data_IF_755078287395
#
_entry.id   IF_755078287395
#
_cell.length_a   1.000
_cell.length_b   1.000
_cell.length_c   1.000
_cell.angle_alpha   90.00
_cell.angle_beta   90.00
_cell.angle_gamma   90.00
#
_symmetry.space_group_name_H-M   'P 1'
#
loop_
_entity.id
_entity.type
_entity.pdbx_description
1 polymer ?
#
# COMPACT_ATOMS: atom_id res chain seq x y z
N UNK A 1 7.21 -12.22 -8.98
CA UNK A 1 6.41 -11.88 -8.32
C UNK A 1 4.62 -11.48 -8.67
N UNK A 2 3.80 -12.23 -7.55
CA UNK A 2 2.90 -11.15 -8.51
C UNK A 2 2.28 -9.80 -7.94
N UNK A 3 2.41 -8.54 -8.43
CA UNK A 3 2.42 -7.45 -7.86
C UNK A 3 0.87 -6.71 -8.10
N UNK A 4 -0.14 -8.40 -8.70
CA UNK A 4 -1.91 -7.41 -9.01
C UNK A 4 -2.16 -6.68 -7.66
N UNK A 5 -1.94 -7.04 -6.05
CA UNK A 5 -2.04 -6.09 -5.00
C UNK A 5 -1.72 -4.65 -5.35
N UNK A 6 -0.29 -4.30 -5.36
CA UNK A 6 0.29 -3.32 -5.58
C UNK A 6 -0.76 -2.54 -6.54
N UNK A 7 -0.90 -3.18 -7.94
CA UNK A 7 -1.29 -2.07 -8.79
C UNK A 7 -2.92 -1.99 -8.74
N UNK A 8 -3.41 -2.80 -8.21
CA UNK A 8 -4.78 -2.56 -7.63
C UNK A 8 -5.20 -1.64 -6.44
N UNK A 9 -4.22 -1.36 -5.36
CA UNK A 9 -3.63 -0.63 -4.48
C UNK A 9 -3.66 1.26 -5.22
N UNK A 10 -2.77 1.07 -6.07
CA UNK A 10 -2.00 2.33 -6.78
C UNK A 10 -3.46 2.92 -7.96
N UNK A 11 -4.58 2.02 -7.97
CA UNK A 11 -5.52 2.23 -8.56
C UNK A 11 -6.43 3.09 -7.82
N UNK A 12 -6.46 2.19 -6.61
CA UNK A 12 -7.74 2.68 -5.59
C UNK A 12 -6.82 4.21 -4.95
N UNK A 13 -5.85 4.77 -4.97
CA UNK A 13 -5.15 5.69 -4.65
C UNK A 13 -5.65 6.46 -5.78
N UNK A 14 -4.91 6.66 -6.95
CA UNK A 14 -5.47 7.24 -7.87
C UNK A 14 -7.01 8.22 -8.42
N UNK A 15 -7.62 7.34 -7.97
CA UNK A 15 -9.06 7.60 -7.98
C UNK A 15 -9.27 8.51 -6.60
N UNK A 16 -8.79 8.19 -6.14
CA UNK A 16 -8.97 9.71 -4.65
C UNK A 16 -8.33 9.84 -3.88
N UNK A 17 -7.20 10.67 -3.84
CA UNK A 17 -5.68 10.14 -3.64
C UNK A 17 -6.02 11.10 -2.05
N UNK A 18 -6.46 11.97 -2.14
CA UNK A 18 -7.25 13.03 -1.23
C UNK A 18 -8.25 12.59 0.02
N UNK A 19 -8.82 11.05 -0.01
CA UNK A 19 -9.81 10.22 0.71
C UNK A 19 -9.46 9.26 1.72
N UNK A 20 -10.19 9.15 2.59
CA UNK A 20 -9.83 8.19 4.10
C UNK A 20 -9.19 7.16 3.81
N UNK A 21 -9.87 6.48 2.87
CA UNK A 21 -9.74 4.89 2.36
C UNK A 21 -7.93 4.64 1.84
N UNK A 22 -7.64 5.60 0.26
CA UNK A 22 -7.11 5.47 -0.13
C UNK A 22 -5.72 6.33 0.56
N UNK A 23 -5.57 7.22 1.71
CA UNK A 23 -4.61 7.44 2.74
C UNK A 23 -4.01 6.26 3.50
N UNK A 24 -5.41 5.30 3.94
CA UNK A 24 -4.74 4.26 4.80
C UNK A 24 -4.11 3.30 3.57
N UNK A 25 -4.24 2.96 2.66
CA UNK A 25 -3.43 2.32 2.03
C UNK A 25 -1.91 2.94 1.57
N UNK A 26 -1.98 3.88 1.06
CA UNK A 26 -0.79 4.87 0.72
C UNK A 26 -0.14 5.08 2.13
N UNK A 27 -0.56 4.73 3.44
CA UNK A 27 0.29 4.73 4.85
C UNK A 27 1.14 3.35 4.59
N UNK A 28 -0.19 2.62 4.56
CA UNK A 28 0.61 1.15 4.70
C UNK A 28 1.71 0.68 3.54
N UNK A 29 1.44 1.18 2.20
CA UNK A 29 2.59 1.13 1.04
C UNK A 29 4.13 1.70 2.01
N UNK A 30 3.64 3.26 2.12
CA UNK A 30 5.22 3.93 2.68
C UNK A 30 5.82 2.86 3.89
N UNK A 31 4.71 2.92 4.69
CA UNK A 31 5.61 2.26 6.16
C UNK A 31 6.28 0.40 5.71
N UNK A 32 6.38 -0.22 4.42
CA UNK A 32 6.60 -0.90 4.16
C UNK A 32 7.51 -0.81 3.20
N UNK A 33 7.67 0.19 2.89
CA UNK A 33 9.28 0.29 2.68
C UNK A 33 10.10 1.30 2.88
N UNK A 34 9.92 1.79 4.33
CA UNK A 34 10.97 2.37 5.20
C UNK A 34 11.53 1.21 6.44
N UNK A 35 11.47 0.10 5.81
CA UNK A 35 11.90 -0.72 6.79
C UNK A 35 13.06 -0.97 7.59
N UNK A 36 13.75 0.13 8.31
CA UNK A 36 14.58 0.23 9.16
C UNK A 36 14.23 0.02 10.61
N UNK A 37 13.03 0.49 10.70
CA UNK A 37 12.37 0.07 12.05
C UNK A 37 11.60 -0.70 12.49
N UNK A 38 10.81 -1.70 11.89
CA UNK A 38 9.57 -2.28 12.09
C UNK A 38 8.74 -1.62 11.19
N UNK A 39 7.96 -2.63 10.38
CA UNK A 39 6.71 -1.76 9.71
C UNK A 39 5.67 -2.04 10.37
N UNK A 40 5.21 -1.22 11.28
CA UNK A 40 4.32 -0.88 12.55
C UNK A 40 2.48 -0.59 11.72
N UNK A 41 1.75 -2.04 11.01
CA UNK A 41 0.74 -1.52 10.71
C UNK A 41 -0.17 -1.59 11.71
N UNK A 42 -1.08 -0.70 12.15
CA UNK A 42 -2.15 -0.82 12.94
C UNK A 42 -3.36 -1.38 13.16
N UNK A 43 -3.78 -2.56 13.31
CA UNK A 43 -4.96 -3.77 13.30
C UNK A 43 -6.50 -2.78 13.34
N UNK A 44 -6.18 -1.50 14.26
CA UNK A 44 -7.48 -0.59 14.41
C UNK A 44 -7.87 0.00 12.39
N UNK A 45 -7.08 0.26 12.05
CA UNK A 45 -7.11 0.75 10.45
C UNK A 45 -7.83 0.01 9.63
N UNK A 46 -7.76 -1.79 9.89
CA UNK A 46 -8.85 -2.30 9.31
C UNK A 46 -10.01 -2.30 9.19
N UNK A 47 -10.56 -1.71 10.78
CA UNK A 47 -12.29 -1.47 10.80
C UNK A 47 -12.45 -0.06 10.30
N UNK A 48 -11.72 0.26 9.37
CA UNK A 48 -12.26 1.88 8.32
C UNK A 48 -12.52 0.97 6.83
N UNK A 49 -11.58 -0.16 6.78
CA UNK A 49 -12.17 -0.71 5.53
C UNK A 49 -13.01 -1.72 5.45
N UNK A 50 -13.78 -1.94 3.84
CA UNK A 50 -14.56 -3.01 3.66
C UNK A 50 -13.57 -4.42 3.64
N UNK A 51 -14.78 -5.54 3.16
CA UNK A 51 -14.31 -6.65 2.77
C UNK A 51 -13.36 -6.95 1.84
N UNK A 52 -13.51 -5.85 0.55
CA UNK A 52 -12.49 -6.24 -0.30
C UNK A 52 -11.25 -5.39 0.15
N UNK A 53 -11.06 -4.37 0.41
CA UNK A 53 -10.04 -3.98 1.04
C UNK A 53 -9.48 -4.39 2.12
N UNK A 54 -9.96 -4.89 2.91
CA UNK A 54 -9.50 -5.76 3.82
C UNK A 54 -8.33 -6.91 2.86
N UNK A 55 -9.45 -7.58 2.09
CA UNK A 55 -8.51 -8.56 1.27
C UNK A 55 -6.83 -8.03 0.83
N UNK A 56 -7.18 -7.25 0.17
CA UNK A 56 -6.14 -6.31 -0.87
C UNK A 56 -4.95 -5.94 0.48
N UNK A 57 -5.37 -5.21 1.51
CA UNK A 57 -4.51 -4.91 2.79
C UNK A 57 -3.66 -6.34 3.17
N UNK A 58 -4.39 -7.32 3.11
CA UNK A 58 -3.47 -9.02 3.52
C UNK A 58 -2.85 -9.26 2.13
N UNK A 59 -3.15 -9.24 0.69
CA UNK A 59 -2.37 -9.70 -0.21
C UNK A 59 -1.32 -8.45 -0.43
N UNK A 60 -1.38 -7.50 -0.23
CA UNK A 60 0.10 -6.31 0.44
C UNK A 60 1.11 -6.32 1.39
N UNK A 61 0.48 -7.46 2.89
CA UNK A 61 1.08 -7.61 3.44
C UNK A 61 1.88 -9.33 3.06
N UNK A 62 1.53 -10.08 2.35
CA UNK A 62 1.78 -11.03 1.47
C UNK A 62 2.56 -11.01 0.87
N UNK A 63 2.95 -9.60 0.06
CA UNK A 63 3.97 -9.32 -1.44
C UNK A 63 4.84 -9.00 -0.46
N UNK A 64 4.42 -7.92 0.51
CA UNK A 64 5.65 -7.82 1.35
C UNK A 64 6.65 -8.97 1.92
N UNK A 65 5.91 -9.93 2.91
CA UNK A 65 6.93 -11.32 2.86
C UNK A 65 7.10 -11.83 1.81
N UNK A 66 6.87 -11.61 0.72
CA UNK A 66 7.45 -12.37 -0.61
C UNK A 66 9.02 -11.06 -0.76
N UNK A 67 9.50 -10.09 0.05
CA UNK A 67 10.43 -9.46 -0.15
C UNK A 67 9.65 -8.40 -1.69
N UNK A 68 8.51 -8.24 -2.47
CA UNK A 68 8.26 -7.32 -3.09
C UNK A 68 8.37 -5.92 -2.94
N UNK A 69 8.56 -5.60 -1.66
CA UNK A 69 9.32 -4.36 -1.65
C UNK A 69 10.42 -4.16 -1.45
N UNK A 70 11.62 -5.16 -2.03
CA UNK A 70 12.61 -4.80 -2.44
C UNK A 70 12.71 -4.72 -3.82
N UNK A 71 11.92 -4.75 -5.10
CA UNK A 71 12.07 -4.37 -6.39
C UNK A 71 12.02 -3.40 -6.87
N UNK A 72 12.23 -3.27 -7.90
CA UNK A 72 12.27 -2.01 -8.54
C UNK A 72 10.33 -1.51 -8.78
N UNK A 73 9.74 -2.91 -9.33
CA UNK A 73 8.28 -2.66 -9.55
C UNK A 73 7.44 -1.84 -7.96
N UNK A 74 8.32 -2.10 -7.05
CA UNK A 74 7.39 -1.51 -5.90
C UNK A 74 7.95 0.08 -5.62
N UNK A 75 9.44 0.38 -6.02
CA UNK A 75 9.56 1.90 -5.57
C UNK A 75 9.34 2.62 -6.69
N UNK A 76 9.38 1.78 -8.03
CA UNK A 76 7.92 2.70 -8.95
C UNK A 76 7.07 3.10 -8.71
N UNK A 77 5.84 2.03 -8.19
CA UNK A 77 4.56 2.39 -7.57
C UNK A 77 5.33 2.99 -6.60
N UNK A 78 5.84 3.39 -5.30
CA UNK A 78 6.37 4.14 -4.80
C UNK A 78 6.18 5.67 -4.59
N UNK A 79 7.38 6.10 -5.81
CA UNK A 79 7.61 7.20 -6.42
C UNK A 79 6.51 7.48 -7.57
N UNK A 80 5.18 6.70 -7.57
CA UNK A 80 4.30 7.35 -8.31
C UNK A 80 3.11 7.94 -7.61
N UNK A 81 2.98 7.07 -6.54
CA UNK A 81 1.88 7.17 -5.55
C UNK A 81 2.50 8.86 -4.69
N UNK A 82 3.55 8.64 -4.49
CA UNK A 82 4.27 10.08 -3.55
C UNK A 82 4.03 11.52 -4.75
N UNK A 83 3.81 11.23 -5.88
CA UNK A 83 3.85 12.13 -6.98
C UNK A 83 2.54 12.54 -7.04
N UNK A 84 1.13 11.29 -7.12
CA UNK A 84 -0.34 11.39 -7.03
C UNK A 84 -1.02 12.20 -5.65
N UNK A 85 -0.14 11.89 -4.43
CA UNK A 85 -0.95 12.52 -3.15
C UNK A 85 -0.22 13.58 -2.56
N UNK A 86 1.15 14.10 -3.53
CA UNK A 86 1.58 14.96 -2.92
C UNK A 86 1.83 16.50 -3.92
N UNK A 87 1.12 15.86 -4.82
CA UNK A 87 0.53 17.32 -6.03
C UNK A 87 -1.05 17.61 -5.67
#
# INVERSE_FOLDING_TARGET
MDFTALERAVKLIEAAPDRGVPLVFYGLIKMMTLDQRGCVFGLARLRDLDCDQRQLAYDLMELYVAGGNRTPEWAEAVRHLDAVVNG
#
